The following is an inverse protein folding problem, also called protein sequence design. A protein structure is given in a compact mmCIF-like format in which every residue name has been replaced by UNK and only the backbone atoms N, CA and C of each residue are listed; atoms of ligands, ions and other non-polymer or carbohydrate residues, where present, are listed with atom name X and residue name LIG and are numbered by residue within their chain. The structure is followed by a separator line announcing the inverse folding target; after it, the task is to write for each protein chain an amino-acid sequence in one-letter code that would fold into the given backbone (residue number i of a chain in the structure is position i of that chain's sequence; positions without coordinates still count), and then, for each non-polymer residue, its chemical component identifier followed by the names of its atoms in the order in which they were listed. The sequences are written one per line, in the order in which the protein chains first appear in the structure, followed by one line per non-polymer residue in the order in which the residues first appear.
data_IF_033110747719
#
_entry.id   IF_033110747719
#
_cell.length_a   1.000
_cell.length_b   1.000
_cell.length_c   1.000
_cell.angle_alpha   90.00
_cell.angle_beta   90.00
_cell.angle_gamma   90.00
#
_symmetry.space_group_name_H-M   'P 1'
#
loop_
_entity.id
_entity.type
_entity.pdbx_description
1 polymer ?
#
# COMPACT_ATOMS: atom_id res chain seq x y z
N UNK A 1 17.56 49.98 -43.04
CA UNK A 1 16.15 49.08 -42.68
C UNK A 1 16.31 48.01 -42.45
N UNK A 2 16.61 46.99 -41.58
CA UNK A 2 15.03 46.50 -41.09
C UNK A 2 14.35 44.98 -42.03
N UNK A 3 14.73 43.84 -41.65
CA UNK A 3 14.04 43.59 -40.15
C UNK A 3 14.34 42.38 -39.77
N UNK A 4 15.08 41.56 -38.20
CA UNK A 4 15.21 40.85 -37.84
C UNK A 4 13.39 40.64 -36.97
N UNK A 5 12.94 39.48 -37.24
CA UNK A 5 12.09 39.15 -36.58
C UNK A 5 11.81 37.27 -36.74
N UNK A 6 12.83 36.84 -35.97
CA UNK A 6 12.25 35.38 -35.12
C UNK A 6 10.98 35.62 -34.34
N UNK A 7 9.84 34.82 -34.84
CA UNK A 7 8.90 34.19 -33.92
C UNK A 7 9.14 33.25 -33.13
N UNK A 8 9.13 33.89 -32.51
CA UNK A 8 8.93 32.70 -30.83
C UNK A 8 7.85 32.68 -30.34
N UNK A 9 7.01 31.56 -30.96
CA UNK A 9 5.55 31.22 -30.40
C UNK A 9 5.70 29.53 -30.46
N UNK A 10 6.04 29.58 -29.80
CA UNK A 10 4.88 27.92 -29.24
C UNK A 10 5.61 27.18 -27.77
N UNK A 11 5.61 27.84 -26.77
CA UNK A 11 5.59 27.36 -25.44
C UNK A 11 4.69 27.65 -24.44
N UNK A 12 3.68 28.00 -24.84
CA UNK A 12 2.44 28.14 -23.47
C UNK A 12 1.03 26.75 -23.16
N UNK A 13 1.20 25.96 -24.26
CA UNK A 13 0.59 25.14 -24.06
C UNK A 13 0.77 23.76 -23.17
N UNK A 14 2.23 23.77 -22.55
CA UNK A 14 2.54 22.49 -21.82
C UNK A 14 2.30 22.74 -20.63
N UNK A 15 2.00 23.77 -20.07
CA UNK A 15 1.93 23.95 -18.62
C UNK A 15 0.45 23.84 -18.19
N UNK A 16 -0.30 24.04 -18.78
CA UNK A 16 -1.64 23.90 -18.27
C UNK A 16 -2.57 22.36 -18.40
N UNK A 17 -1.63 21.40 -19.04
CA UNK A 17 -1.82 20.10 -19.18
C UNK A 17 -1.54 19.07 -17.65
N UNK A 18 0.02 20.05 -17.28
CA UNK A 18 0.58 19.01 -15.90
C UNK A 18 -0.30 19.72 -14.68
N UNK A 19 -1.14 20.59 -14.76
CA UNK A 19 -2.13 20.97 -13.80
C UNK A 19 -2.91 20.53 -13.35
N UNK A 20 -3.62 19.85 -14.55
CA UNK A 20 -5.20 19.09 -14.23
C UNK A 20 -5.37 17.89 -13.78
N UNK A 21 -3.94 17.30 -14.63
CA UNK A 21 -3.98 16.14 -14.24
C UNK A 21 -3.75 15.68 -12.75
N UNK A 22 -2.67 16.97 -11.94
CA UNK A 22 -2.13 16.80 -10.91
C UNK A 22 -3.45 16.93 -9.83
N UNK A 23 -4.25 17.84 -10.12
CA UNK A 23 -5.15 17.87 -9.47
C UNK A 23 -6.62 17.03 -9.39
N UNK A 24 -6.64 15.88 -10.59
CA UNK A 24 -7.25 14.89 -10.56
C UNK A 24 -6.74 13.51 -9.52
N UNK A 25 -5.29 13.73 -9.71
CA UNK A 25 -4.95 12.83 -8.68
C UNK A 25 -4.94 13.47 -7.22
N UNK A 26 -4.59 14.23 -6.59
CA UNK A 26 -4.82 14.71 -5.49
C UNK A 26 -6.73 14.49 -5.16
N UNK A 27 -7.35 15.12 -5.94
CA UNK A 27 -8.74 14.50 -5.50
C UNK A 27 -8.87 13.01 -5.42
N UNK A 28 -8.48 12.14 -6.29
CA UNK A 28 -8.22 10.31 -6.08
C UNK A 28 -7.91 9.99 -4.53
N UNK A 29 -6.68 11.10 -4.29
CA UNK A 29 -5.57 10.61 -2.92
C UNK A 29 -5.62 11.88 -2.24
N UNK A 30 -6.35 12.20 -1.63
CA UNK A 30 -6.14 13.13 -0.94
C UNK A 30 -5.07 12.79 0.69
N UNK A 31 -4.14 13.78 0.11
CA UNK A 31 -2.53 13.67 0.80
C UNK A 31 -3.06 13.32 2.72
N UNK A 32 -3.56 14.16 3.02
CA UNK A 32 -3.94 13.40 4.59
C UNK A 32 -3.82 12.32 4.83
N UNK A 33 -5.21 11.51 3.79
CA UNK A 33 -5.71 10.03 4.01
C UNK A 33 -4.93 8.87 3.54
N UNK A 34 -3.70 9.33 2.42
CA UNK A 34 -2.61 8.96 2.09
C UNK A 34 -1.34 8.71 3.14
N UNK A 35 -0.94 9.83 3.62
CA UNK A 35 -0.39 10.26 5.00
C UNK A 35 -0.28 9.19 5.94
N UNK A 36 -1.52 9.19 6.17
CA UNK A 36 -2.43 8.59 7.38
C UNK A 36 -1.94 7.38 7.18
N UNK A 37 -2.13 6.14 5.74
CA UNK A 37 -1.79 5.12 5.55
C UNK A 37 -0.58 4.57 5.60
N UNK A 38 0.24 5.61 4.95
CA UNK A 38 2.14 5.82 5.25
C UNK A 38 2.75 5.51 6.52
N UNK A 39 1.98 6.05 7.51
CA UNK A 39 2.28 5.89 8.97
C UNK A 39 1.65 4.71 9.14
N UNK A 40 0.44 4.31 9.04
CA UNK A 40 0.51 2.59 9.51
C UNK A 40 1.23 1.73 9.23
N UNK A 41 1.86 2.26 7.92
CA UNK A 41 2.99 0.95 6.89
C UNK A 41 4.08 1.05 7.84
N UNK A 42 4.60 2.12 8.29
CA UNK A 42 5.40 3.08 9.19
C UNK A 42 5.12 1.80 10.64
N UNK A 43 4.73 2.10 10.93
CA UNK A 43 4.13 1.84 12.30
C UNK A 43 4.16 0.19 12.35
N UNK A 44 3.53 -0.34 11.51
CA UNK A 44 3.59 -1.85 11.48
C UNK A 44 4.92 -2.35 11.00
N UNK A 45 5.71 -1.73 10.41
CA UNK A 45 7.02 -2.23 9.70
C UNK A 45 7.86 -2.14 11.29
N UNK A 46 8.18 -0.80 12.03
CA UNK A 46 8.53 -0.44 13.55
C UNK A 46 8.13 -1.76 14.55
N UNK A 47 6.80 -2.21 14.73
CA UNK A 47 6.59 -3.43 15.42
C UNK A 47 7.04 -4.63 15.01
N UNK A 48 6.96 -4.68 13.64
CA UNK A 48 7.70 -6.75 13.20
C UNK A 48 9.46 -6.03 13.50
N UNK A 49 9.56 -5.18 12.73
CA UNK A 49 11.12 -4.98 13.32
C UNK A 49 11.75 -5.27 14.80
N UNK A 50 11.15 -4.83 15.79
CA UNK A 50 11.10 -5.03 17.34
C UNK A 50 11.14 -6.41 17.59
N UNK A 51 9.94 -6.82 17.09
CA UNK A 51 9.80 -8.82 17.05
C UNK A 51 10.77 -9.19 16.61
N UNK A 52 11.74 -8.90 15.29
CA UNK A 52 12.19 -9.59 14.24
C UNK A 52 13.96 -9.49 15.17
N UNK A 53 14.00 -8.36 15.40
CA UNK A 53 15.37 -7.97 16.46
C UNK A 53 15.03 -8.81 17.80
N UNK A 54 14.16 -8.69 18.39
CA UNK A 54 14.50 -9.26 19.50
C UNK A 54 14.84 -11.01 19.66
N UNK A 55 14.20 -11.11 18.51
CA UNK A 55 14.50 -12.86 18.32
C UNK A 55 15.73 -13.35 18.18
N UNK A 56 16.04 -12.50 17.18
CA UNK A 56 17.82 -12.36 16.35
C UNK A 56 18.53 -12.53 17.55
N UNK A 57 18.34 -11.38 17.93
CA UNK A 57 19.49 -10.69 19.00
C UNK A 57 19.42 -12.41 20.31
N UNK A 58 18.04 -12.67 20.91
CA UNK A 58 18.00 -14.54 21.09
C UNK A 58 18.89 -15.33 20.72
N UNK A 59 18.56 -15.39 19.80
CA UNK A 59 19.36 -16.84 18.84
C UNK A 59 20.71 -16.66 18.50
N UNK A 60 21.05 -15.14 18.42
CA UNK A 60 22.55 -14.74 18.70
C UNK A 60 23.14 -15.32 19.95
N UNK A 61 22.37 -15.66 21.08
CA UNK A 61 22.89 -16.14 22.40
C UNK A 61 22.35 -17.04 22.52
N UNK A 62 21.22 -18.20 22.11
CA UNK A 62 21.05 -19.58 22.33
C UNK A 62 21.16 -20.24 20.77
N UNK A 63 21.83 -20.28 20.35
CA UNK A 63 21.62 -20.76 18.68
C UNK A 63 20.52 -21.82 18.19
N UNK A 64 20.81 -22.77 19.50
CA UNK A 64 20.02 -24.05 19.27
C UNK A 64 18.94 -24.26 19.80
N UNK A 65 18.09 -23.01 20.47
CA UNK A 65 16.92 -23.01 21.08
C UNK A 65 16.21 -23.39 19.94
N UNK A 66 14.92 -24.16 20.12
CA UNK A 66 13.91 -24.28 19.44
C UNK A 66 13.45 -23.43 18.62
N UNK A 67 13.00 -22.09 18.76
CA UNK A 67 12.89 -20.75 18.54
C UNK A 67 13.56 -20.39 17.57
N UNK A 68 14.93 -20.54 17.03
CA UNK A 68 15.62 -20.19 16.42
C UNK A 68 16.00 -21.04 14.76
N UNK A 69 14.64 -21.88 14.64
CA UNK A 69 14.50 -22.47 13.69
C UNK A 69 13.33 -21.50 12.52
N UNK A 70 12.35 -22.26 12.87
CA UNK A 70 10.70 -21.42 11.91
C UNK A 70 10.53 -20.58 12.57
N UNK A 71 10.28 -20.37 14.12
CA UNK A 71 9.60 -19.15 14.62
C UNK A 71 11.05 -17.94 13.78
N UNK A 72 12.10 -18.16 14.24
CA UNK A 72 12.53 -17.11 13.56
C UNK A 72 12.62 -16.29 12.59
N UNK A 73 12.15 -17.66 11.64
CA UNK A 73 12.21 -17.61 9.50
C UNK A 73 10.91 -16.43 9.46
N UNK A 74 9.87 -16.68 10.34
CA UNK A 74 8.31 -16.38 10.39
C UNK A 74 9.04 -14.78 10.74
N UNK A 75 8.99 -14.44 11.80
CA UNK A 75 9.38 -13.32 12.28
C UNK A 75 9.95 -11.80 11.38
N UNK A 76 10.99 -12.51 10.77
CA UNK A 76 12.00 -12.00 9.83
C UNK A 76 11.10 -12.09 8.55
N UNK A 77 10.57 -13.25 8.20
CA UNK A 77 9.46 -12.82 6.83
C UNK A 77 8.11 -11.64 7.31
N UNK A 78 7.87 -11.44 8.27
CA UNK A 78 7.35 -11.05 8.82
C UNK A 78 7.08 -9.39 8.73
N UNK A 79 8.42 -9.25 9.09
CA UNK A 79 9.27 -7.49 8.92
C UNK A 79 9.30 -7.25 7.63
N UNK A 80 10.63 -8.10 6.95
CA UNK A 80 10.61 -8.27 5.38
C UNK A 80 8.88 -7.43 4.57
N UNK A 81 8.33 -8.45 4.96
CA UNK A 81 6.80 -8.10 4.24
C UNK A 81 6.01 -6.54 4.57
N UNK A 82 6.33 -6.47 5.90
CA UNK A 82 5.99 -5.04 6.66
C UNK A 82 6.81 -3.77 5.81
N UNK A 83 8.48 -3.76 5.64
CA UNK A 83 9.31 -3.11 5.34
C UNK A 83 8.90 -2.58 3.80
N UNK A 84 8.46 -3.73 3.16
CA UNK A 84 8.23 -3.77 1.37
C UNK A 84 7.24 -3.14 1.67
N UNK A 85 6.15 -3.38 2.12
CA UNK A 85 4.51 -2.34 1.69
C UNK A 85 5.03 -1.07 2.15
N UNK A 86 5.29 -0.41 3.14
CA UNK A 86 6.11 0.43 3.71
C UNK A 86 7.00 1.27 2.23
N UNK A 87 7.79 0.72 2.06
CA UNK A 87 9.08 1.44 1.59
C UNK A 87 8.37 1.39 -0.53
N UNK A 88 7.30 1.02 -0.84
CA UNK A 88 7.12 0.79 -2.09
C UNK A 88 5.34 2.04 -2.17
N UNK A 89 5.44 1.79 -0.72
CA UNK A 89 3.81 2.71 -0.57
C UNK A 89 4.44 4.28 -0.66
N UNK A 90 5.88 4.31 0.07
CA UNK A 90 6.30 5.63 0.03
C UNK A 90 6.68 6.05 -1.35
N UNK A 91 7.40 5.32 -2.10
CA UNK A 91 7.79 5.66 -3.34
C UNK A 91 6.86 5.31 -4.63
N UNK A 92 5.53 4.83 -4.41
CA UNK A 92 4.77 5.10 -5.33
C UNK A 92 3.92 6.49 -5.21
N UNK A 93 3.76 7.02 -3.78
CA UNK A 93 3.06 8.37 -3.45
C UNK A 93 4.35 8.99 -4.07
N UNK A 94 5.34 9.22 -3.69
CA UNK A 94 6.16 10.13 -4.19
C UNK A 94 6.50 10.49 -5.41
N UNK A 95 6.80 9.25 -6.16
CA UNK A 95 7.26 9.41 -7.74
C UNK A 95 6.40 9.31 -9.21
N UNK A 96 5.30 10.61 -8.83
CA UNK A 96 4.13 10.42 -9.83
C UNK A 96 3.78 9.27 -10.57
N UNK A 97 3.61 7.70 -9.49
CA UNK A 97 3.34 6.57 -9.95
C UNK A 97 1.64 6.10 -8.88
N UNK A 98 1.31 7.53 -8.80
CA UNK A 98 -0.13 7.72 -8.09
C UNK A 98 -1.32 7.07 -9.16
N UNK A 99 -1.09 7.24 -9.97
CA UNK A 99 -1.85 6.68 -11.34
C UNK A 99 -2.16 5.19 -11.82
N UNK A 100 -0.70 4.51 -10.98
CA UNK A 100 -0.43 3.33 -11.61
C UNK A 100 -1.85 2.47 -11.47
N UNK A 101 -1.81 1.51 -12.27
CA UNK A 101 -3.22 0.69 -12.53
C UNK A 101 -2.48 -0.37 -11.51
N UNK A 102 -3.23 -1.03 -10.88
CA UNK A 102 -2.92 -2.50 -10.40
C UNK A 102 -2.58 -3.68 -11.33
N UNK A 103 -1.24 -3.88 -11.46
CA UNK A 103 -1.36 -5.16 -12.35
C UNK A 103 -1.85 -6.55 -11.78
N UNK A 104 -2.21 -7.55 -12.57
CA UNK A 104 -2.96 -8.62 -12.20
C UNK A 104 -2.37 -9.46 -11.32
N UNK A 105 -0.95 -9.27 -11.57
CA UNK A 105 -0.38 -10.70 -10.75
C UNK A 105 -0.42 -10.10 -9.06
N UNK A 106 -0.85 -8.88 -8.83
CA UNK A 106 -0.98 -8.08 -7.65
C UNK A 106 -2.40 -8.42 -7.10
N UNK A 107 -3.26 -9.23 -7.64
CA UNK A 107 -4.29 -9.27 -7.46
C UNK A 107 -4.75 -10.25 -6.25
N UNK A 108 -4.20 -11.12 -6.44
CA UNK A 108 -4.19 -12.37 -5.22
C UNK A 108 -3.79 -11.98 -3.88
N UNK A 109 -3.02 -10.96 -3.63
CA UNK A 109 -2.72 -10.15 -2.39
C UNK A 109 -3.65 -8.98 -1.95
N UNK A 110 -4.37 -8.31 -3.02
CA UNK A 110 -5.35 -7.62 -2.55
C UNK A 110 -6.80 -8.39 -1.88
N UNK A 111 -7.00 -9.07 -2.56
CA UNK A 111 -8.55 -10.03 -2.46
C UNK A 111 -8.00 -10.79 -1.11
N UNK A 112 -6.88 -11.27 -0.21
CA UNK A 112 -6.72 -11.54 0.47
C UNK A 112 -5.95 -10.56 1.64
N UNK A 113 -5.99 -9.27 1.45
CA UNK A 113 -5.70 -8.33 2.54
C UNK A 113 -7.42 -7.45 2.71
N UNK A 114 -8.23 -7.62 1.93
CA UNK A 114 -9.46 -7.73 2.09
C UNK A 114 -10.67 -8.39 3.28
N UNK A 115 -9.90 -9.82 2.24
CA UNK A 115 -10.66 -11.02 2.84
C UNK A 115 -10.50 -10.86 5.18
N UNK A 116 -8.90 -10.44 5.30
CA UNK A 116 -8.57 -10.67 6.36
C UNK A 116 -9.15 -9.30 7.40
N UNK A 117 -9.58 -8.04 6.18
CA UNK A 117 -10.63 -6.77 6.70
C UNK A 117 -11.78 -7.41 6.83
N UNK A 118 -12.40 -8.48 6.49
CA UNK A 118 -13.76 -8.82 6.19
C UNK A 118 -14.59 -8.27 5.13
N UNK A 119 -13.84 -7.08 4.36
CA UNK A 119 -14.37 -6.87 3.20
C UNK A 119 -15.02 -8.01 2.20
N UNK A 120 -14.26 -8.96 1.96
CA UNK A 120 -14.62 -10.32 1.34
C UNK A 120 -14.88 -11.97 1.78
N UNK A 121 -15.70 -12.33 1.62
CA UNK A 121 -16.00 -13.67 2.65
C UNK A 121 -15.07 -14.78 2.60
N UNK A 122 -14.70 -15.35 2.95
CA UNK A 122 -13.60 -16.20 3.82
C UNK A 122 -14.04 -17.56 3.02
N UNK A 123 -13.09 -18.30 2.72
CA UNK A 123 -13.40 -20.19 2.50
C UNK A 123 -12.29 -20.18 0.96
N UNK A 124 -12.77 -21.43 0.62
CA UNK A 124 -11.89 -22.01 -0.12
C UNK A 124 -13.24 -22.01 -1.90
N UNK A 125 -14.48 -22.07 -1.07
CA UNK A 125 -14.88 -21.90 -2.62
C UNK A 125 -15.47 -20.62 -3.06
N UNK A 126 -14.99 -19.43 -1.85
CA UNK A 126 -15.29 -17.72 -2.53
C UNK A 126 -14.53 -17.62 -3.63
N UNK A 127 -15.22 -17.74 -5.10
CA UNK A 127 -14.61 -17.51 -5.85
C UNK A 127 -15.06 -15.83 -6.21
N UNK A 128 -13.84 -14.73 -6.01
CA UNK A 128 -13.47 -13.51 -5.83
C UNK A 128 -13.68 -12.93 -7.34
N UNK A 129 -14.84 -12.31 -8.21
CA UNK A 129 -14.69 -11.47 -9.25
C UNK A 129 -14.12 -10.29 -9.39
N UNK A 130 -13.57 -9.66 -10.35
CA UNK A 130 -13.31 -8.15 -10.04
C UNK A 130 -13.99 -7.70 -9.70
N UNK A 131 -15.36 -7.73 -9.92
CA UNK A 131 -16.75 -6.30 -9.69
C UNK A 131 -16.64 -6.92 -8.02
N UNK A 132 -16.39 -7.46 -7.61
CA UNK A 132 -16.80 -7.95 -5.94
C UNK A 132 -15.63 -7.14 -5.57
N UNK A 133 -14.22 -7.39 -6.14
CA UNK A 133 -12.94 -6.47 -5.21
C UNK A 133 -13.19 -5.31 -5.34
N UNK A 134 -13.56 -4.95 -6.82
CA UNK A 134 -13.85 -3.11 -7.35
C UNK A 134 -14.70 -2.85 -5.72
N UNK A 135 -15.85 -3.69 -5.53
CA UNK A 135 -16.90 -3.44 -4.74
C UNK A 135 -15.92 -2.89 -2.92
N UNK A 136 -15.68 -4.07 -3.23
CA UNK A 136 -14.62 -4.09 -1.52
C UNK A 136 -13.67 -2.73 -1.84
N UNK A 137 -13.12 -2.66 -2.36
CA UNK A 137 -12.21 -1.49 -2.11
C UNK A 137 -13.09 0.02 -2.53
N UNK A 138 -14.23 0.00 -3.00
CA UNK A 138 -15.07 1.07 -2.41
C UNK A 138 -15.43 1.26 -0.96
N UNK A 139 -15.74 0.26 -0.66
CA UNK A 139 -15.93 0.39 0.64
C UNK A 139 -15.08 0.63 1.48
N UNK A 140 -13.73 0.33 1.05
CA UNK A 140 -12.74 0.59 2.21
C UNK A 140 -12.44 2.06 2.34
N UNK A 141 -12.60 2.83 0.91
CA UNK A 141 -12.25 3.94 0.28
C UNK A 141 -13.18 4.99 1.02
N UNK A 142 -14.90 4.53 1.06
CA UNK A 142 -15.38 5.21 1.34
C UNK A 142 -15.41 5.64 3.34
N UNK A 143 -15.14 4.26 3.76
CA UNK A 143 -14.83 4.36 5.10
C UNK A 143 -13.60 5.31 5.63
N UNK A 144 -12.75 5.20 4.94
CA UNK A 144 -11.24 6.02 5.04
C UNK A 144 -11.89 7.89 4.37
N UNK A 145 -12.65 7.95 3.97
CA UNK A 145 -12.71 9.76 3.43
C UNK A 145 -12.44 9.76 2.33
N UNK A 146 -11.95 8.47 1.64
CA UNK A 146 -11.62 8.72 0.03
C UNK A 146 -12.98 8.46 -0.88
N UNK A 147 -12.27 9.32 -2.40
CA UNK A 147 -13.62 9.50 -3.17
C UNK A 147 -13.56 7.32 -3.43
N UNK A 148 -14.31 7.26 -4.64
CA UNK A 148 -15.02 6.04 -4.91
C UNK A 148 -14.14 6.02 -6.47
N UNK A 149 -13.48 4.84 -6.81
CA UNK A 149 -12.99 4.40 -8.41
C UNK A 149 -13.28 3.89 -8.77
N UNK A 150 -13.59 3.61 -10.37
CA UNK A 150 -13.66 2.63 -11.59
C UNK A 150 -13.19 1.27 -11.27
N UNK A 151 -11.56 1.92 -11.26
CA UNK A 151 -10.20 0.84 -11.49
C UNK A 151 -9.53 1.15 -9.95
N UNK A 152 -8.95 0.02 -9.84
CA UNK A 152 -8.26 -0.41 -8.67
C UNK A 152 -6.99 0.34 -8.90
N UNK A 153 -6.51 1.62 -8.26
CA UNK A 153 -5.01 1.75 -8.45
C UNK A 153 -4.23 0.32 -7.48
N UNK A 154 -2.70 0.73 -7.82
CA UNK A 154 -1.88 -0.22 -7.26
C UNK A 154 -1.36 0.39 -5.88
N UNK A 155 -1.71 1.93 -5.50
CA UNK A 155 -1.64 2.75 -4.07
C UNK A 155 -2.85 2.06 -3.29
N UNK A 156 -4.12 1.99 -4.14
CA UNK A 156 -5.05 1.31 -3.25
C UNK A 156 -4.87 -0.08 -2.56
N UNK A 157 -4.68 -0.84 -3.55
CA UNK A 157 -3.99 -2.06 -2.67
C UNK A 157 -3.02 -2.14 -1.78
N UNK A 158 -1.85 -0.95 -2.26
CA UNK A 158 -0.72 -0.91 -1.35
C UNK A 158 -1.19 -0.15 0.48
N UNK A 159 -2.48 0.75 0.72
CA UNK A 159 -2.74 1.18 1.32
C UNK A 159 -3.68 0.36 2.33
N UNK A 160 -4.76 -0.57 1.71
CA UNK A 160 -4.96 -1.65 1.99
C UNK A 160 -4.28 -2.97 2.62
N UNK A 161 -3.23 -3.15 2.07
CA UNK A 161 -2.47 -4.45 2.75
C UNK A 161 -1.66 -3.19 4.03
N UNK A 162 -1.48 -2.09 3.70
CA UNK A 162 -1.30 -1.82 5.24
C UNK A 162 -2.13 -2.12 6.20
N UNK A 163 -3.20 -1.90 6.32
CA UNK A 163 -4.59 -1.82 7.10
C UNK A 163 -4.36 -3.46 7.81
N UNK A 164 -4.65 -4.38 6.57
CA UNK A 164 -4.26 -5.53 6.91
C UNK A 164 -3.52 -5.92 7.84
N UNK A 165 -2.31 -5.69 7.69
CA UNK A 165 -0.91 -6.14 8.00
C UNK A 165 -1.53 -5.62 9.86
N UNK A 166 -1.59 -4.30 10.08
CA UNK A 166 -2.16 -3.80 10.98
C UNK A 166 -3.47 -4.60 12.27
N UNK A 167 -4.34 -4.92 11.20
CA UNK A 167 -5.07 -5.23 11.96
C UNK A 167 -4.54 -6.84 12.48
N UNK A 168 -3.47 -7.61 11.91
CA UNK A 168 -2.94 -8.63 11.96
C UNK A 168 -1.91 -8.65 13.26
N UNK A 169 -1.52 -7.87 13.47
CA UNK A 169 -0.94 -7.24 14.44
C UNK A 169 -1.47 -6.91 16.16
N UNK A 170 -2.95 -6.27 15.98
CA UNK A 170 -3.66 -6.35 16.79
C UNK A 170 -4.29 -7.49 17.01
N UNK A 171 -4.66 -9.07 16.25
CA UNK A 171 -5.11 -9.55 16.61
C UNK A 171 -4.31 -10.45 17.21
N UNK A 172 -2.88 -10.64 17.18
CA UNK A 172 -1.70 -11.32 17.70
C UNK A 172 -1.58 -10.73 18.70
N UNK A 173 -1.68 -9.53 19.39
CA UNK A 173 -1.44 -8.79 20.00
C UNK A 173 -2.55 -9.48 21.56
N UNK A 174 -3.98 -9.47 20.88
CA UNK A 174 -5.06 -9.98 21.95
C UNK A 174 -5.25 -11.02 22.39
N UNK A 175 -4.39 -12.30 21.65
CA UNK A 175 -3.67 -13.55 21.55
C UNK A 175 -2.47 -14.18 22.35
N UNK A 176 -2.33 -13.36 23.09
CA UNK A 176 -1.17 -13.14 23.58
C UNK A 176 -1.35 -12.77 25.22
#
# INVERSE_FOLDING_TARGET
MNQVRRVMISSLLAVLGSQVQAQDVEARFPPKQVEKMIDVAFENMSVRYTSFATQFNFCQQQPKHAECGEPYQEKRTQYQIAKGNHDVLEQVYSQQMRTLVMPEMASPDLVDSLRDLAYLPQGPDAGTRHMDTLQAVNEWLSLHDMPNTEQVMFLHALMIKAEAINQQIRDEDVSS
#
